data_IF_644724408205
#
_entry.id   IF_644724408205
#
_cell.length_a   1.000
_cell.length_b   1.000
_cell.length_c   1.000
_cell.angle_alpha   90.00
_cell.angle_beta   90.00
_cell.angle_gamma   90.00
#
_symmetry.space_group_name_H-M   'P 1'
#
loop_
_entity.id
_entity.type
_entity.pdbx_description
1 polymer ?
#
# COMPACT_ATOMS: atom_id res chain seq x y z
N UNK A 1 -28.54 22.74 4.42
CA UNK A 1 -27.39 22.56 2.89
C UNK A 1 -25.97 23.01 2.59
N UNK A 2 -25.60 22.00 2.65
CA UNK A 2 -24.04 22.24 2.39
C UNK A 2 -23.92 22.73 0.95
N UNK A 3 -22.69 23.75 1.05
CA UNK A 3 -22.46 24.59 -0.51
C UNK A 3 -21.95 23.55 -1.07
N UNK A 4 -22.17 23.63 -2.39
CA UNK A 4 -21.57 23.29 -3.56
C UNK A 4 -19.88 23.96 -3.54
N UNK A 5 -19.09 22.81 -3.56
CA UNK A 5 -17.84 22.85 -4.09
C UNK A 5 -16.41 23.04 -3.48
N UNK A 6 -16.49 22.96 -2.04
CA UNK A 6 -15.04 22.68 -1.52
C UNK A 6 -14.83 21.18 -1.97
N UNK A 7 -13.51 21.02 -2.86
CA UNK A 7 -12.80 20.14 -2.99
C UNK A 7 -12.54 19.28 -1.75
N UNK A 8 -13.00 17.83 -1.84
CA UNK A 8 -13.22 17.30 -0.76
C UNK A 8 -11.65 17.17 -0.28
N UNK A 9 -11.72 17.08 1.48
CA UNK A 9 -10.28 17.16 1.77
C UNK A 9 -9.76 15.73 2.10
N UNK A 10 -8.71 15.67 1.38
CA UNK A 10 -7.91 14.67 1.94
C UNK A 10 -7.23 14.06 3.17
N UNK A 11 -7.26 13.45 3.93
CA UNK A 11 -7.36 12.51 5.03
C UNK A 11 -5.95 12.81 5.23
N UNK A 12 -6.09 13.71 6.89
CA UNK A 12 -4.75 14.03 7.42
C UNK A 12 -3.31 13.04 7.46
N UNK A 13 -3.93 11.77 7.35
CA UNK A 13 -2.94 10.75 7.59
C UNK A 13 -2.37 10.39 6.20
N UNK A 14 -3.05 10.54 5.09
CA UNK A 14 -2.51 10.53 3.98
C UNK A 14 -0.67 11.25 3.57
N UNK A 15 -0.59 12.01 4.28
CA UNK A 15 0.87 13.00 3.89
C UNK A 15 1.83 11.96 4.81
N UNK A 16 1.54 11.93 6.06
CA UNK A 16 1.79 10.67 6.90
C UNK A 16 2.70 9.93 6.43
N UNK A 17 1.66 8.77 5.70
CA UNK A 17 1.67 7.53 5.01
C UNK A 17 2.93 7.67 4.39
N UNK A 18 2.51 9.01 3.14
CA UNK A 18 3.37 9.09 1.87
C UNK A 18 4.82 9.35 2.49
N UNK A 19 5.10 10.45 3.49
CA UNK A 19 6.54 11.07 4.13
C UNK A 19 7.28 9.37 4.24
N UNK A 20 6.68 8.86 5.31
CA UNK A 20 7.23 7.47 6.41
C UNK A 20 7.89 6.62 4.51
N UNK A 21 6.63 6.19 3.44
CA UNK A 21 7.17 5.50 2.21
C UNK A 21 8.37 6.34 1.44
N UNK A 22 8.56 7.28 1.17
CA UNK A 22 9.67 8.06 0.50
C UNK A 22 10.57 8.28 1.53
N UNK A 23 10.88 7.99 2.91
CA UNK A 23 11.98 7.79 3.60
C UNK A 23 12.84 6.38 3.93
N UNK A 24 11.61 5.49 3.50
CA UNK A 24 12.35 3.84 3.58
C UNK A 24 12.49 3.50 2.09
N UNK A 25 12.03 4.39 1.09
CA UNK A 25 12.08 3.73 -0.44
C UNK A 25 13.13 3.81 -0.82
N UNK A 26 13.76 2.74 -1.53
CA UNK A 26 14.80 2.53 -2.05
C UNK A 26 15.11 3.06 -3.57
N UNK A 27 16.11 3.95 -3.69
CA UNK A 27 16.68 4.81 -5.03
C UNK A 27 15.87 3.71 -6.07
N UNK A 28 15.05 4.08 -6.81
CA UNK A 28 15.03 3.03 -8.27
C UNK A 28 15.66 3.02 -8.98
N UNK A 29 17.09 2.51 -9.18
CA UNK A 29 18.18 1.99 -9.31
C UNK A 29 17.89 1.06 -10.62
N UNK A 30 17.18 1.55 -11.40
CA UNK A 30 16.64 0.32 -12.24
C UNK A 30 16.22 -0.71 -11.90
N UNK A 31 14.53 -0.62 -11.65
CA UNK A 31 14.23 -1.75 -12.11
C UNK A 31 13.58 -2.16 -13.36
N UNK A 32 14.75 -3.33 -14.07
CA UNK A 32 14.16 -3.60 -15.28
C UNK A 32 12.91 -4.49 -14.89
N UNK A 33 11.85 -4.20 -15.33
CA UNK A 33 10.51 -4.89 -15.51
C UNK A 33 11.26 -6.17 -16.68
N UNK A 34 11.83 -6.91 -16.72
CA UNK A 34 12.54 -7.62 -17.60
C UNK A 34 12.27 -9.28 -16.94
N UNK A 35 11.24 -9.35 -17.86
CA UNK A 35 11.10 -11.09 -18.56
C UNK A 35 9.58 -11.66 -17.55
N UNK A 36 8.68 -11.70 -17.76
CA UNK A 36 7.30 -12.30 -17.40
C UNK A 36 7.77 -13.68 -16.69
N UNK A 37 7.15 -13.15 -15.53
CA UNK A 37 7.18 -14.55 -13.97
C UNK A 37 5.74 -13.83 -13.63
N UNK A 38 4.72 -14.49 -13.12
CA UNK A 38 3.68 -14.84 -12.55
C UNK A 38 3.92 -13.95 -10.86
N UNK A 39 3.77 -12.62 -11.02
CA UNK A 39 3.73 -11.73 -9.60
C UNK A 39 3.18 -12.39 -8.41
N UNK A 40 3.66 -13.29 -7.98
CA UNK A 40 3.32 -13.64 -6.42
C UNK A 40 4.40 -13.40 -5.79
N UNK A 41 4.69 -12.31 -4.61
CA UNK A 41 5.61 -12.56 -3.59
C UNK A 41 5.99 -10.61 -3.59
N UNK A 42 5.75 -9.85 -4.60
CA UNK A 42 6.98 -8.77 -4.42
C UNK A 42 6.04 -7.39 -4.51
N UNK A 43 4.79 -7.46 -4.81
CA UNK A 43 3.75 -6.56 -4.46
C UNK A 43 2.92 -6.14 -3.27
N UNK A 44 2.28 -5.58 -2.80
CA UNK A 44 0.93 -5.18 -1.84
C UNK A 44 0.64 -4.09 -2.23
N UNK A 45 -0.82 -4.25 -2.41
CA UNK A 45 -1.56 -2.64 -2.64
C UNK A 45 -2.82 -2.54 -1.60
N UNK A 46 -2.15 -1.15 -0.68
CA UNK A 46 -3.33 -0.46 0.27
C UNK A 46 -4.14 0.43 -0.62
N UNK A 47 -5.71 -0.42 -0.16
CA UNK A 47 -6.78 0.59 -0.27
C UNK A 47 -7.58 0.95 0.93
N UNK A 48 -7.60 2.08 1.29
CA UNK A 48 -8.19 2.58 1.77
C UNK A 48 -9.39 2.57 1.77
N UNK A 49 -10.42 2.06 1.02
CA UNK A 49 -11.75 2.31 0.61
C UNK A 49 -13.11 2.40 2.13
N UNK A 50 -12.30 1.97 3.20
CA UNK A 50 -13.28 2.53 4.19
C UNK A 50 -13.00 3.71 5.21
N UNK A 51 -12.10 4.47 4.46
CA UNK A 51 -12.50 6.04 4.75
C UNK A 51 -12.90 7.18 3.57
N UNK A 52 -13.51 7.83 4.25
CA UNK A 52 -14.05 8.88 2.95
C UNK A 52 -13.81 9.14 1.09
N UNK A 53 -14.35 9.03 0.32
CA UNK A 53 -14.15 8.78 -0.68
C UNK A 53 -12.91 9.47 -1.69
N UNK A 54 -12.16 10.25 -0.64
CA UNK A 54 -10.39 10.50 -0.99
C UNK A 54 -9.13 10.08 -0.81
N UNK A 55 -9.18 9.02 0.15
CA UNK A 55 -8.11 8.92 0.69
C UNK A 55 -6.91 8.08 -0.80
N UNK A 56 -6.19 8.26 -1.28
CA UNK A 56 -5.15 7.25 -2.37
C UNK A 56 -5.19 6.02 -2.46
N UNK A 57 -4.84 5.03 -2.95
CA UNK A 57 -4.68 3.57 -2.93
C UNK A 57 -2.67 3.74 -3.31
N UNK A 58 -2.29 2.79 -2.91
CA UNK A 58 -0.64 2.73 -2.73
C UNK A 58 -0.25 1.56 -3.16
N UNK A 59 0.43 1.20 -4.09
CA UNK A 59 1.29 -0.11 -4.59
C UNK A 59 2.86 -0.04 -3.66
N UNK A 60 2.87 -0.35 -3.01
CA UNK A 60 4.21 -0.96 -2.42
C UNK A 60 5.02 -2.38 -2.97
N UNK A 61 6.16 -2.20 -3.55
CA UNK A 61 6.81 -3.05 -3.97
C UNK A 61 8.41 -3.66 -3.63
N UNK A 62 8.75 -4.61 -3.40
CA UNK A 62 10.03 -5.08 -3.17
C UNK A 62 10.83 -4.43 -3.83
N UNK A 63 11.70 -3.84 -3.46
CA UNK A 63 13.18 -3.53 -3.98
C UNK A 63 14.49 -3.65 -3.38
N UNK A 64 15.09 -4.03 -4.51
CA UNK A 64 16.65 -4.86 -3.87
C UNK A 64 16.19 -5.96 -2.89
N UNK A 65 17.50 -6.04 -1.86
CA UNK A 65 17.35 -7.16 -1.43
C UNK A 65 16.57 -6.76 0.03
N UNK A 66 16.50 -5.86 0.63
CA UNK A 66 15.72 -5.17 1.96
C UNK A 66 14.64 -4.09 1.86
N UNK A 67 14.78 -3.38 0.71
CA UNK A 67 14.59 -2.52 0.24
C UNK A 67 12.63 -2.40 -0.31
N UNK A 68 12.00 -1.53 -0.56
CA UNK A 68 10.40 -0.85 -0.99
C UNK A 68 10.87 0.20 -2.01
N UNK A 69 9.88 -0.37 -2.72
CA UNK A 69 9.75 1.24 -3.96
C UNK A 69 7.88 1.45 -3.65
N UNK A 70 7.25 2.69 -3.73
CA UNK A 70 5.98 2.69 -3.65
C UNK A 70 5.43 3.88 -4.76
N UNK A 71 4.30 4.06 -4.92
CA UNK A 71 3.67 4.64 -6.20
C UNK A 71 2.24 4.84 -5.61
N UNK A 72 1.77 5.78 -5.81
CA UNK A 72 -0.06 6.11 -5.16
C UNK A 72 -0.31 5.33 -7.14
N UNK A 73 -1.66 4.79 -6.68
CA UNK A 73 -2.66 3.85 -7.61
C UNK A 73 -3.21 4.62 -8.46
N UNK A 74 -3.07 5.56 -9.53
CA UNK A 74 -4.59 6.40 -10.24
C UNK A 74 -5.83 5.32 -10.27
N UNK A 75 -6.44 6.65 -10.87
CA UNK A 75 -8.14 6.06 -10.67
C UNK A 75 -8.30 4.29 -11.23
N UNK A 76 -7.37 3.92 -11.62
CA UNK A 76 -7.41 2.32 -11.69
C UNK A 76 -7.99 1.47 -10.09
N UNK A 77 -9.20 1.23 -10.36
CA UNK A 77 -9.97 0.52 -9.14
C UNK A 77 -8.88 -0.60 -8.42
N UNK A 78 -8.41 -0.64 -7.15
CA UNK A 78 -8.32 -1.52 -6.70
C UNK A 78 -8.33 -3.16 -7.07
N UNK A 79 -9.31 -3.33 -7.30
CA UNK A 79 -9.80 -4.51 -7.81
C UNK A 79 -9.53 -5.03 -9.09
N UNK A 80 -9.00 -3.85 -9.71
CA UNK A 80 -8.84 -4.40 -10.99
C UNK A 80 -7.26 -5.10 -11.00
N UNK A 81 -6.32 -4.33 -9.98
CA UNK A 81 -5.06 -4.54 -9.76
C UNK A 81 -5.10 -6.30 -9.03
N UNK A 82 -5.82 -6.63 -8.17
CA UNK A 82 -6.26 -7.90 -7.75
C UNK A 82 -6.66 -8.87 -8.96
N UNK A 83 -7.39 -8.84 -9.51
CA UNK A 83 -7.91 -9.77 -11.03
C UNK A 83 -7.03 -9.60 -12.07
N UNK A 84 -6.19 -8.65 -12.30
CA UNK A 84 -5.23 -8.25 -13.60
C UNK A 84 -4.08 -9.17 -13.18
N UNK A 85 -3.36 -8.60 -11.97
CA UNK A 85 -2.01 -8.26 -11.77
C UNK A 85 -2.04 -9.54 -10.40
N UNK A 86 -3.16 -10.36 -9.61
CA UNK A 86 -2.75 -10.62 -8.30
C UNK A 86 -1.95 -9.86 -6.73
N UNK A 87 -2.20 -8.99 -7.14
CA UNK A 87 -1.10 -8.43 -5.99
C UNK A 87 -2.43 -8.48 -5.35
N UNK A 88 -2.21 -8.35 -3.56
CA UNK A 88 -2.64 -9.04 -2.44
C UNK A 88 -3.01 -7.33 -1.93
N UNK A 89 -4.32 -7.13 -1.18
CA UNK A 89 -4.85 -5.86 -1.25
C UNK A 89 -5.34 -5.93 0.25
N UNK A 90 -4.53 -4.90 1.07
CA UNK A 90 -5.08 -5.11 2.38
C UNK A 90 -6.24 -3.58 2.63
N UNK A 91 -7.06 -3.66 2.91
CA UNK A 91 -8.42 -2.50 3.15
C UNK A 91 -7.88 -1.74 4.56
N UNK A 92 -7.46 -0.93 5.02
CA UNK A 92 -7.57 -0.13 6.30
C UNK A 92 -7.45 1.40 6.11
N UNK A 93 -8.55 2.22 6.68
CA UNK A 93 -8.21 3.11 7.04
C UNK A 93 -6.78 4.06 6.80
N UNK A 94 -7.31 5.18 6.27
CA UNK A 94 -5.01 5.82 6.40
C UNK A 94 -4.51 5.86 7.77
N UNK A 95 -5.11 6.22 8.58
CA UNK A 95 -4.60 6.38 10.33
C UNK A 95 -4.56 4.28 10.54
N UNK A 96 -4.87 3.77 10.21
CA UNK A 96 -4.45 2.64 10.52
C UNK A 96 -3.25 2.08 9.82
N UNK A 97 -3.10 2.35 8.59
CA UNK A 97 -1.85 2.40 7.62
C UNK A 97 -0.83 3.16 7.88
N UNK A 98 -1.52 4.36 8.73
CA UNK A 98 -0.31 5.27 9.54
C UNK A 98 0.75 4.83 10.57
N UNK A 99 -0.39 4.06 11.19
CA UNK A 99 -0.28 2.96 12.82
C UNK A 99 0.87 1.67 12.15
N UNK A 100 0.32 0.87 11.46
CA UNK A 100 0.96 -0.03 10.31
C UNK A 100 2.81 0.00 10.08
N UNK A 101 2.68 1.42 9.31
CA UNK A 101 3.88 2.14 9.08
C UNK A 101 5.25 2.15 10.07
N UNK A 102 4.52 2.42 11.41
CA UNK A 102 5.10 2.99 11.98
C UNK A 102 5.71 1.73 13.35
N UNK A 103 5.23 0.69 12.76
CA UNK A 103 5.24 -0.09 13.58
C UNK A 103 4.24 -1.24 14.76
N UNK A 104 3.10 -0.72 14.69
CA UNK A 104 1.71 -1.31 15.65
C UNK A 104 1.22 -2.72 14.15
N UNK A 105 0.32 -3.36 15.33
CA UNK A 105 -0.12 -4.29 14.28
C UNK A 105 -1.17 -3.63 13.41
N UNK A 106 -1.57 -4.24 12.19
CA UNK A 106 -2.82 -3.82 11.23
C UNK A 106 -3.92 -4.05 12.46
N UNK A 107 -5.54 -4.12 12.19
CA UNK A 107 -6.11 -4.42 12.52
C UNK A 107 -6.63 -6.13 11.83
N UNK A 108 -7.59 -6.85 12.54
CA UNK A 108 -7.86 -8.37 12.13
C UNK A 108 -8.54 -8.45 10.50
N UNK A 109 -9.47 -7.10 10.66
CA UNK A 109 -9.88 -6.77 9.46
C UNK A 109 -9.68 -6.26 8.32
N UNK A 110 -8.08 -5.78 8.02
CA UNK A 110 -7.34 -5.59 7.38
C UNK A 110 -6.63 -6.03 6.49
N UNK A 111 -5.92 -7.86 7.17
CA UNK A 111 -5.39 -8.72 7.07
C UNK A 111 -6.79 -9.71 6.47
N UNK A 112 -7.51 -9.86 7.30
CA UNK A 112 -8.72 -11.35 7.67
C UNK A 112 -9.65 -11.99 6.40
N UNK A 113 -8.66 -10.88 5.09
CA UNK A 113 -9.66 -11.51 3.97
C UNK A 113 -8.75 -12.24 2.92
N UNK A 114 -7.49 -11.65 3.41
CA UNK A 114 -6.07 -11.90 2.81
C UNK A 114 -5.88 -14.02 2.78
N UNK A 115 -6.01 -14.64 1.63
CA UNK A 115 -5.43 -16.13 1.68
C UNK A 115 -4.06 -16.12 2.24
N UNK A 116 -3.57 -17.57 2.56
CA UNK A 116 -2.67 -17.67 3.32
C UNK A 116 -1.44 -17.05 2.61
N UNK A 117 -1.02 -17.13 1.20
CA UNK A 117 -0.03 -16.78 0.66
C UNK A 117 -0.17 -15.31 0.34
N UNK A 118 -0.81 -14.97 0.86
CA UNK A 118 -0.59 -13.32 0.58
C UNK A 118 -0.69 -12.42 1.94
N UNK A 119 -0.88 -13.07 3.32
CA UNK A 119 -0.42 -13.23 4.74
C UNK A 119 1.15 -12.62 4.68
N UNK A 120 1.73 -13.75 3.88
CA UNK A 120 3.11 -13.62 3.49
C UNK A 120 3.78 -12.80 3.00
N UNK A 121 3.25 -12.17 2.11
CA UNK A 121 3.92 -10.79 1.02
C UNK A 121 3.42 -9.28 2.11
N UNK A 122 2.44 -9.69 3.24
CA UNK A 122 2.09 -8.65 3.88
C UNK A 122 3.28 -8.23 4.76
N UNK A 123 3.24 -9.96 5.66
CA UNK A 123 4.52 -9.14 6.68
C UNK A 123 5.56 -9.29 6.13
N UNK A 124 5.93 -10.02 4.75
CA UNK A 124 7.30 -9.14 4.18
C UNK A 124 7.45 -8.05 3.79
N UNK A 125 6.50 -7.09 3.29
CA UNK A 125 6.75 -5.80 3.36
C UNK A 125 6.83 -4.69 5.04
N UNK A 126 6.04 -5.09 5.68
CA UNK A 126 5.98 -5.12 6.84
C UNK A 126 7.20 -5.19 7.64
N UNK A 127 8.03 -6.06 7.27
CA UNK A 127 9.49 -6.11 7.32
C UNK A 127 10.73 -5.44 6.31
N UNK A 128 10.30 -5.53 5.56
CA UNK A 128 10.82 -4.33 4.76
C UNK A 128 11.28 -2.58 4.94
N UNK A 129 9.66 -2.47 5.00
CA UNK A 129 9.73 -1.17 5.73
C UNK A 129 10.19 -0.61 7.05
N UNK A 130 10.20 -1.61 8.17
CA UNK A 130 10.49 -1.60 9.44
C UNK A 130 12.01 -1.52 9.58
N UNK A 131 12.69 -2.60 8.16
CA UNK A 131 14.27 -2.64 8.50
C UNK A 131 14.79 -1.39 7.87
N UNK A 132 14.53 -0.68 7.30
CA UNK A 132 14.44 0.43 6.77
C UNK A 132 14.36 2.16 7.55
N UNK A 133 13.55 2.02 8.29
CA UNK A 133 13.17 2.74 9.44
C UNK A 133 13.98 2.72 10.43
#
# INVERSE_FOLDING_TARGET
MTPPGEPPRMDPAVAPVEAILDAVATPDIGSTDAGGGEPRGDALAVCPCFASDYAPRWLIRAAGESGIAWRRLAEVEAWELDERTRVPIIHGEPDDVLRWLQGDDMPELATGDLPPGDLEVFYEMQRRIHAAT
#
